data_IF_470126646373
#
_entry.id   IF_470126646373
#
_cell.length_a   1.000
_cell.length_b   1.000
_cell.length_c   1.000
_cell.angle_alpha   90.00
_cell.angle_beta   90.00
_cell.angle_gamma   90.00
#
_symmetry.space_group_name_H-M   'P 1'
#
loop_
_entity.id
_entity.type
_entity.pdbx_description
1 polymer ?
#
# COMPACT_ATOMS: atom_id res chain seq x y z
N UNK A 1 -20.21 44.18 44.42
CA UNK A 1 -21.50 44.28 44.29
C UNK A 1 -21.24 43.31 42.74
N UNK A 2 -21.27 41.98 42.72
CA UNK A 2 -21.36 40.73 42.94
C UNK A 2 -20.89 39.75 42.76
N UNK A 3 -20.00 38.94 43.19
CA UNK A 3 -19.30 37.50 42.84
C UNK A 3 -20.50 36.95 42.00
N UNK A 4 -20.41 36.38 40.46
CA UNK A 4 -21.14 35.16 40.25
C UNK A 4 -20.32 33.82 40.69
N UNK A 5 -21.57 33.14 41.53
CA UNK A 5 -21.15 31.82 41.82
C UNK A 5 -21.16 30.99 40.79
N UNK A 6 -19.53 30.75 40.69
CA UNK A 6 -19.04 29.59 40.02
C UNK A 6 -19.67 27.96 39.95
N UNK A 7 -20.89 27.69 39.69
CA UNK A 7 -21.99 26.53 39.55
C UNK A 7 -20.86 25.74 39.80
N UNK A 8 -20.82 24.60 40.63
CA UNK A 8 -20.31 23.51 41.01
C UNK A 8 -20.11 22.80 40.06
N UNK A 9 -19.28 22.23 38.77
CA UNK A 9 -19.68 20.90 38.17
C UNK A 9 -19.50 19.32 38.70
N UNK A 10 -20.63 19.29 39.70
CA UNK A 10 -21.43 18.09 39.59
C UNK A 10 -21.40 17.47 38.60
N UNK A 11 -20.28 17.00 37.85
CA UNK A 11 -20.45 16.20 36.98
C UNK A 11 -21.25 14.78 37.49
N UNK A 12 -22.13 14.14 36.57
CA UNK A 12 -22.19 12.55 37.12
C UNK A 12 -21.64 11.41 36.89
N UNK A 13 -21.24 10.63 37.78
CA UNK A 13 -20.33 9.56 38.13
C UNK A 13 -20.47 9.03 36.62
N UNK A 14 -18.74 8.62 36.30
CA UNK A 14 -18.66 8.48 35.38
C UNK A 14 -19.15 6.85 35.33
N UNK A 15 -20.11 6.79 33.80
CA UNK A 15 -20.82 5.62 33.81
C UNK A 15 -20.07 3.88 34.35
N UNK A 16 -18.48 3.86 34.18
CA UNK A 16 -18.20 3.24 34.63
C UNK A 16 -17.72 2.98 36.15
N UNK A 17 -17.61 4.00 36.75
CA UNK A 17 -17.44 4.25 38.31
C UNK A 17 -18.96 4.00 38.95
N UNK A 18 -20.29 4.06 38.51
CA UNK A 18 -20.98 3.88 39.15
C UNK A 18 -21.57 2.24 38.64
N UNK A 19 -20.97 1.44 37.71
CA UNK A 19 -21.13 0.43 37.64
C UNK A 19 -20.02 -0.48 38.75
N UNK A 20 -19.29 0.07 38.70
CA UNK A 20 -18.10 -0.45 39.59
C UNK A 20 -18.66 -0.27 41.43
N UNK A 21 -19.11 0.51 41.29
CA UNK A 21 -19.81 0.83 42.88
C UNK A 21 -21.26 0.14 43.09
N UNK A 22 -22.02 -0.42 41.81
CA UNK A 22 -23.40 -1.11 42.04
C UNK A 22 -22.89 -2.24 42.59
N UNK A 23 -21.47 -3.19 42.11
CA UNK A 23 -21.33 -4.16 42.26
C UNK A 23 -20.06 -4.38 43.14
N UNK A 24 -19.95 -3.46 44.35
CA UNK A 24 -18.66 -3.29 44.84
C UNK A 24 -18.79 -4.95 46.17
N UNK A 25 -20.02 -5.22 46.38
CA UNK A 25 -20.09 -6.46 47.38
C UNK A 25 -20.00 -7.83 46.69
N UNK A 26 -20.19 -7.46 45.86
CA UNK A 26 -19.96 -8.93 44.44
C UNK A 26 -18.82 -9.09 44.13
N UNK A 27 -17.68 -7.97 44.16
CA UNK A 27 -16.76 -8.02 44.00
C UNK A 27 -15.46 -8.67 45.01
N UNK A 28 -15.89 -7.48 46.02
CA UNK A 28 -15.56 -8.20 47.27
C UNK A 28 -15.69 -9.68 47.49
N UNK A 29 -17.21 -10.32 47.48
CA UNK A 29 -17.36 -11.47 47.74
C UNK A 29 -16.48 -12.73 46.88
N UNK A 30 -16.36 -12.33 45.33
CA UNK A 30 -15.64 -12.89 44.48
C UNK A 30 -14.02 -13.35 44.54
N UNK A 31 -13.34 -11.96 45.37
CA UNK A 31 -12.31 -11.83 45.64
C UNK A 31 -12.29 -13.13 46.99
N UNK A 32 -12.76 -13.07 47.60
CA UNK A 32 -12.88 -13.95 48.93
C UNK A 32 -12.77 -15.56 48.38
N UNK A 33 -13.76 -15.64 47.51
CA UNK A 33 -13.92 -17.43 46.78
C UNK A 33 -12.31 -17.68 45.41
N UNK A 34 -11.89 -16.35 45.35
CA UNK A 34 -10.67 -16.69 44.21
C UNK A 34 -8.96 -16.28 45.06
N UNK A 35 -8.81 -16.59 46.24
CA UNK A 35 -8.10 -17.12 47.06
C UNK A 35 -6.74 -18.16 46.90
N UNK A 36 -7.11 -19.19 45.94
CA UNK A 36 -6.10 -20.31 45.11
C UNK A 36 -6.81 -21.53 45.35
N UNK A 37 -7.32 -21.82 46.96
CA UNK A 37 -7.98 -22.82 47.35
C UNK A 37 -9.09 -23.44 45.99
N UNK A 38 -8.96 -24.72 46.03
CA UNK A 38 -9.70 -25.55 45.52
C UNK A 38 -10.98 -25.85 46.27
N UNK A 39 -12.00 -25.77 44.92
CA UNK A 39 -13.53 -26.14 45.78
C UNK A 39 -13.81 -28.06 45.87
N UNK A 40 -14.12 -28.08 47.01
CA UNK A 40 -14.31 -29.56 47.57
C UNK A 40 -15.24 -30.32 47.98
N UNK A 41 -16.28 -29.33 48.03
CA UNK A 41 -17.98 -29.88 47.86
C UNK A 41 -18.67 -29.45 47.09
N UNK A 42 -20.08 -30.06 47.33
CA UNK A 42 -21.09 -29.41 45.82
C UNK A 42 -21.40 -28.23 46.09
N UNK A 43 -21.76 -27.68 47.15
CA UNK A 43 -22.58 -26.92 47.92
C UNK A 43 -21.50 -25.56 47.69
N UNK A 44 -20.11 -25.76 47.87
CA UNK A 44 -18.82 -24.71 47.19
C UNK A 44 -19.12 -24.33 45.69
N UNK A 45 -19.26 -25.50 45.05
CA UNK A 45 -19.77 -25.79 43.48
C UNK A 45 -20.74 -24.75 43.01
N UNK A 46 -21.61 -25.16 43.80
CA UNK A 46 -23.53 -24.15 43.46
C UNK A 46 -22.78 -22.42 43.73
N UNK A 47 -22.28 -22.38 45.20
CA UNK A 47 -22.26 -20.82 45.48
C UNK A 47 -21.37 -19.89 44.26
N UNK A 48 -20.36 -20.78 44.19
CA UNK A 48 -19.46 -20.17 42.54
C UNK A 48 -20.05 -20.51 41.14
N UNK A 49 -21.27 -21.12 40.96
CA UNK A 49 -21.88 -21.32 39.95
C UNK A 49 -22.74 -20.20 40.00
N UNK A 50 -23.25 -19.93 41.14
CA UNK A 50 -24.22 -18.46 41.14
C UNK A 50 -23.27 -16.67 41.00
N UNK A 51 -22.12 -16.86 41.47
CA UNK A 51 -21.18 -15.94 41.62
C UNK A 51 -20.73 -15.66 40.00
N UNK A 52 -20.63 -16.38 39.40
CA UNK A 52 -19.92 -16.46 38.07
C UNK A 52 -21.12 -15.87 37.08
N UNK A 53 -22.45 -16.62 37.54
CA UNK A 53 -23.86 -15.45 36.88
C UNK A 53 -23.54 -14.43 37.26
N UNK A 54 -23.83 -14.11 38.38
CA UNK A 54 -23.71 -12.19 38.90
C UNK A 54 -22.47 -11.67 37.68
N UNK A 55 -21.06 -12.19 37.65
CA UNK A 55 -20.15 -11.51 37.07
C UNK A 55 -19.89 -11.83 35.42
N UNK A 56 -21.32 -12.43 34.93
CA UNK A 56 -21.46 -12.58 33.75
C UNK A 56 -22.37 -10.88 33.66
N UNK A 57 -23.41 -10.88 34.57
CA UNK A 57 -23.87 -9.54 34.87
C UNK A 57 -23.03 -8.29 34.75
N UNK A 58 -22.30 -8.18 35.87
CA UNK A 58 -21.49 -6.98 35.83
C UNK A 58 -20.27 -6.68 34.55
N UNK A 59 -20.08 -7.67 34.26
CA UNK A 59 -19.29 -7.67 32.48
C UNK A 59 -20.12 -7.07 31.13
N UNK A 60 -21.58 -7.85 31.53
CA UNK A 60 -22.60 -7.10 30.73
C UNK A 60 -22.38 -5.61 30.51
N UNK A 61 -23.05 -4.98 32.01
CA UNK A 61 -23.17 -3.74 32.56
C UNK A 61 -21.51 -2.75 32.52
N UNK A 62 -20.42 -3.37 32.28
CA UNK A 62 -19.12 -3.02 32.04
C UNK A 62 -19.24 -2.13 30.75
N UNK A 63 -19.66 -3.15 29.76
CA UNK A 63 -19.76 -3.10 28.60
C UNK A 63 -20.83 -2.17 27.65
N UNK A 64 -21.60 -2.19 28.37
CA UNK A 64 -22.68 -0.92 28.14
C UNK A 64 -22.23 0.73 28.79
N UNK A 65 -21.74 0.59 30.06
CA UNK A 65 -21.27 1.95 30.28
C UNK A 65 -20.24 1.96 29.47
N UNK A 66 -19.54 1.51 29.01
CA UNK A 66 -18.07 1.20 28.26
C UNK A 66 -18.75 2.32 26.92
N UNK A 67 -19.87 1.33 26.33
CA UNK A 67 -20.33 2.31 25.04
C UNK A 67 -20.73 3.40 25.24
N UNK A 68 -21.32 3.59 26.46
CA UNK A 68 -22.05 4.94 26.66
C UNK A 68 -21.15 6.48 26.85
N UNK A 69 -20.27 5.85 27.42
CA UNK A 69 -19.16 6.96 27.58
C UNK A 69 -18.12 7.12 26.53
N UNK A 70 -18.09 6.09 25.53
CA UNK A 70 -17.27 6.24 24.06
C UNK A 70 -18.25 6.70 22.86
N UNK A 71 -19.40 6.19 22.88
CA UNK A 71 -20.68 6.72 21.19
C UNK A 71 -20.73 7.96 20.99
N UNK A 72 -20.72 8.57 22.23
CA UNK A 72 -20.83 10.23 21.90
C UNK A 72 -19.31 11.16 21.50
N UNK A 73 -18.50 10.21 22.11
CA UNK A 73 -17.20 10.71 21.07
C UNK A 73 -16.93 10.24 19.85
N UNK A 74 -17.04 8.77 19.40
CA UNK A 74 -16.54 8.34 18.13
C UNK A 74 -18.05 9.01 17.60
N UNK A 75 -18.96 9.83 17.92
CA UNK A 75 -19.78 10.56 16.86
C UNK A 75 -19.16 11.40 16.37
N UNK A 76 -19.27 12.22 17.72
CA UNK A 76 -18.26 13.72 17.27
C UNK A 76 -17.47 13.46 16.42
N UNK A 77 -16.45 12.70 17.05
CA UNK A 77 -15.57 12.57 15.94
C UNK A 77 -15.23 12.05 14.32
N UNK A 78 -16.48 11.20 14.08
CA UNK A 78 -17.13 11.52 12.74
C UNK A 78 -17.92 12.14 11.93
N UNK A 79 -18.56 13.44 13.03
CA UNK A 79 -19.36 14.42 12.50
C UNK A 79 -17.92 15.21 11.67
N UNK A 80 -17.05 15.63 12.35
CA UNK A 80 -15.55 16.57 12.45
C UNK A 80 -15.04 15.87 11.08
N UNK A 81 -14.61 14.36 11.01
CA UNK A 81 -13.89 13.38 9.97
C UNK A 81 -14.70 14.04 8.45
N UNK A 82 -16.00 14.12 8.55
CA UNK A 82 -17.05 14.35 7.40
C UNK A 82 -17.39 15.53 7.50
N UNK A 83 -17.19 16.99 8.30
CA UNK A 83 -16.74 18.23 8.03
C UNK A 83 -15.43 18.25 6.90
N UNK A 84 -14.39 17.94 7.41
CA UNK A 84 -13.32 18.01 7.31
C UNK A 84 -13.47 17.71 5.54
N UNK A 85 -13.67 16.31 5.29
CA UNK A 85 -14.01 15.47 4.18
C UNK A 85 -14.42 16.50 2.86
N UNK A 86 -15.37 17.44 3.86
CA UNK A 86 -16.00 18.46 2.43
C UNK A 86 -15.25 19.50 1.37
N UNK A 87 -13.80 19.90 2.76
CA UNK A 87 -13.34 20.80 2.41
C UNK A 87 -12.03 19.73 1.08
N UNK A 88 -11.82 18.89 1.99
CA UNK A 88 -10.48 18.17 1.34
C UNK A 88 -10.79 17.57 -0.28
N UNK A 89 -12.53 17.07 0.00
CA UNK A 89 -13.03 16.91 -1.36
C UNK A 89 -12.92 17.91 -2.74
N UNK A 90 -13.13 19.10 -2.31
CA UNK A 90 -13.43 19.71 -2.90
C UNK A 90 -11.53 20.67 -3.36
N UNK A 91 -10.89 20.57 -2.34
CA UNK A 91 -9.18 21.00 -2.50
C UNK A 91 -8.89 19.95 -3.69
N UNK A 92 -8.98 18.89 -3.67
CA UNK A 92 -8.78 17.32 -4.15
C UNK A 92 -9.57 17.73 -5.96
N UNK A 93 -10.58 18.06 -5.73
CA UNK A 93 -11.23 18.88 -7.13
C UNK A 93 -10.66 19.84 -8.34
N UNK A 94 -10.38 20.78 -7.14
CA UNK A 94 -9.31 21.82 -7.24
C UNK A 94 -7.95 21.38 -8.27
N UNK A 95 -7.34 20.58 -7.35
CA UNK A 95 -5.98 20.09 -8.25
C UNK A 95 -6.19 19.69 -9.47
N UNK A 96 -7.51 18.67 -9.13
CA UNK A 96 -7.52 17.81 -10.46
C UNK A 96 -7.95 18.41 -11.49
N UNK A 97 -8.57 19.99 -11.42
CA UNK A 97 -8.63 20.68 -12.38
C UNK A 97 -7.73 20.86 -13.17
N UNK A 98 -6.78 21.83 -12.23
CA UNK A 98 -5.39 22.70 -12.95
C UNK A 98 -4.72 21.45 -13.42
N UNK A 99 -4.84 20.20 -12.86
CA UNK A 99 -4.18 18.91 -13.31
C UNK A 99 -4.10 19.09 -15.03
N UNK A 100 -5.67 19.08 -15.03
CA UNK A 100 -6.30 18.43 -16.72
C UNK A 100 -6.38 19.65 -17.44
N UNK A 101 -6.52 20.86 -16.51
CA UNK A 101 -6.11 22.10 -17.67
C UNK A 101 -4.81 21.97 -18.33
N UNK A 102 -3.43 21.94 -17.27
CA UNK A 102 -2.40 22.14 -17.93
C UNK A 102 -1.80 21.03 -18.96
N UNK A 103 -2.43 19.80 -18.88
CA UNK A 103 -2.35 18.21 -19.11
C UNK A 103 -1.95 18.49 -20.97
N UNK A 104 -2.78 19.06 -21.40
CA UNK A 104 -2.79 19.23 -22.90
C UNK A 104 -1.25 19.92 -23.14
N UNK A 105 -1.20 20.84 -22.70
CA UNK A 105 -0.10 21.82 -23.02
C UNK A 105 1.65 20.87 -22.52
N UNK A 106 1.31 20.36 -21.38
CA UNK A 106 2.68 19.88 -21.09
C UNK A 106 2.77 18.30 -22.56
N UNK A 107 1.56 18.05 -22.59
CA UNK A 107 1.69 16.75 -23.98
C UNK A 107 2.49 17.64 -25.53
N UNK A 108 1.66 18.47 -25.60
CA UNK A 108 2.86 19.09 -26.70
C UNK A 108 4.10 19.57 -26.57
N UNK A 109 4.52 20.19 -24.94
CA UNK A 109 5.92 20.09 -24.67
C UNK A 109 6.38 18.64 -25.01
N UNK A 110 5.86 18.01 -24.53
CA UNK A 110 6.72 16.05 -24.35
C UNK A 110 6.74 16.31 -25.67
N UNK A 111 5.86 16.48 -26.70
CA UNK A 111 5.99 16.12 -27.70
C UNK A 111 7.57 16.66 -28.85
N UNK A 112 7.38 18.18 -28.87
CA UNK A 112 8.85 19.03 -29.14
C UNK A 112 9.86 19.03 -28.22
N UNK A 113 9.94 18.16 -27.53
CA UNK A 113 11.24 17.63 -27.06
C UNK A 113 11.72 16.60 -27.37
N UNK A 114 10.69 15.38 -27.76
CA UNK A 114 11.02 14.03 -28.07
C UNK A 114 11.81 14.60 -29.45
N UNK A 115 10.57 15.62 -30.47
CA UNK A 115 11.19 16.08 -31.49
C UNK A 115 12.78 16.68 -31.62
N UNK A 116 12.58 17.58 -30.79
CA UNK A 116 14.08 17.66 -30.63
C UNK A 116 15.27 16.56 -30.16
N UNK A 117 14.76 15.75 -29.54
CA UNK A 117 15.67 14.60 -28.70
C UNK A 117 15.92 13.98 -30.06
N UNK A 118 14.66 13.43 -31.20
CA UNK A 118 14.96 12.65 -32.52
C UNK A 118 15.59 13.28 -33.56
N UNK A 119 16.05 14.48 -33.56
CA UNK A 119 16.46 15.70 -34.03
C UNK A 119 17.95 15.50 -34.14
N UNK A 120 18.53 15.71 -32.51
CA UNK A 120 19.77 15.83 -31.86
C UNK A 120 20.33 14.11 -32.06
N UNK A 121 19.71 13.59 -32.10
CA UNK A 121 20.24 12.02 -31.94
C UNK A 121 20.03 11.53 -33.45
N UNK A 122 19.35 12.19 -34.36
CA UNK A 122 19.87 12.17 -35.95
C UNK A 122 20.90 13.22 -36.33
N UNK A 123 21.16 13.75 -36.10
CA UNK A 123 22.25 14.55 -35.58
C UNK A 123 23.73 14.18 -35.52
N UNK A 124 23.86 13.38 -34.40
CA UNK A 124 24.45 12.53 -33.39
C UNK A 124 25.30 11.14 -34.54
N UNK A 125 24.16 10.25 -34.86
CA UNK A 125 24.05 9.65 -35.78
C UNK A 125 25.00 9.83 -37.14
N UNK A 126 24.54 10.92 -37.37
CA UNK A 126 25.44 11.34 -38.54
C UNK A 126 27.02 11.80 -38.78
N UNK A 127 26.96 12.31 -37.55
CA UNK A 127 28.61 12.61 -36.89
C UNK A 127 29.35 11.14 -36.88
N UNK A 128 28.68 10.50 -36.01
CA UNK A 128 29.00 9.39 -35.57
C UNK A 128 29.30 8.35 -36.97
N UNK A 129 28.60 8.07 -38.42
CA UNK A 129 28.83 7.64 -39.65
C UNK A 129 29.93 8.11 -40.41
N UNK A 130 30.08 9.73 -40.10
CA UNK A 130 31.21 10.42 -40.54
C UNK A 130 32.63 10.04 -40.19
N UNK A 131 32.39 9.98 -38.29
CA UNK A 131 33.77 9.45 -38.01
C UNK A 131 34.24 8.37 -38.10
N UNK A 132 33.63 6.95 -38.08
CA UNK A 132 33.47 5.64 -38.50
C UNK A 132 34.23 5.56 -39.78
N UNK A 133 33.32 6.34 -40.93
CA UNK A 133 34.32 6.61 -42.65
C UNK A 133 35.22 7.28 -42.76
N UNK A 134 35.58 8.34 -41.87
CA UNK A 134 36.84 8.56 -41.46
C UNK A 134 38.17 7.81 -40.79
N UNK A 135 37.70 6.83 -40.23
CA UNK A 135 38.76 5.70 -39.31
C UNK A 135 38.70 4.70 -40.37
N UNK A 136 37.59 4.52 -41.17
CA UNK A 136 38.13 3.77 -42.57
C UNK A 136 38.93 3.87 -43.67
N UNK A 137 39.05 4.87 -43.75
CA UNK A 137 39.82 5.44 -44.75
C UNK A 137 40.86 5.86 -44.38
N UNK A 138 40.92 6.01 -42.92
CA UNK A 138 42.32 6.50 -42.77
C UNK A 138 43.59 5.26 -42.63
N UNK A 139 44.74 5.07 -43.08
CA UNK A 139 45.94 4.33 -43.04
C UNK A 139 46.75 4.96 -41.56
N UNK A 140 47.15 3.70 -41.18
CA UNK A 140 47.70 3.66 -39.40
C UNK A 140 48.94 4.10 -39.63
N UNK A 141 49.45 4.05 -40.81
CA UNK A 141 51.38 4.81 -41.60
C UNK A 141 51.27 6.00 -41.51
N UNK A 142 50.10 6.87 -41.78
CA UNK A 142 50.25 8.52 -41.77
C UNK A 142 49.26 9.12 -40.63
N UNK A 143 50.30 10.00 -40.27
CA UNK A 143 49.97 10.93 -39.01
C UNK A 143 49.11 11.77 -39.42
N UNK A 144 48.72 12.33 -40.33
CA UNK A 144 48.04 13.28 -40.41
C UNK A 144 46.45 12.46 -40.74
N UNK A 145 46.38 11.27 -41.03
CA UNK A 145 45.40 10.57 -41.62
C UNK A 145 44.64 10.61 -40.04
N UNK A 146 45.60 9.82 -39.07
CA UNK A 146 45.13 9.48 -37.56
C UNK A 146 45.47 10.78 -36.56
N UNK A 147 45.44 11.88 -37.00
CA UNK A 147 44.70 12.99 -36.78
C UNK A 147 43.68 13.38 -37.05
N UNK A 148 43.30 13.35 -38.12
CA UNK A 148 41.58 13.43 -38.93
C UNK A 148 40.56 12.28 -37.78
N UNK A 149 41.23 11.03 -37.58
CA UNK A 149 40.25 10.17 -36.97
C UNK A 149 40.03 10.42 -35.64
N UNK A 150 41.38 11.02 -35.10
CA UNK A 150 41.14 11.15 -33.68
C UNK A 150 40.35 13.04 -33.16
N UNK A 151 40.19 13.62 -34.60
CA UNK A 151 39.32 14.60 -34.18
C UNK A 151 37.79 14.71 -34.77
N UNK A 152 37.60 13.46 -35.95
CA UNK A 152 36.26 12.92 -35.97
C UNK A 152 35.77 12.56 -34.61
N UNK A 153 36.54 11.19 -33.91
CA UNK A 153 36.03 10.91 -32.43
C UNK A 153 35.87 12.04 -31.81
N UNK A 154 36.44 12.76 -31.63
CA UNK A 154 36.15 13.72 -30.62
C UNK A 154 34.80 14.80 -31.01
N UNK A 155 34.70 14.95 -31.94
CA UNK A 155 33.54 15.40 -32.89
C UNK A 155 32.16 14.56 -32.37
N UNK A 156 32.87 13.04 -32.50
CA UNK A 156 31.51 12.33 -32.33
C UNK A 156 30.91 11.97 -30.46
N UNK A 157 32.40 12.01 -30.07
CA UNK A 157 31.89 12.85 -28.85
C UNK A 157 30.94 13.44 -28.11
N UNK A 158 31.24 14.74 -28.87
CA UNK A 158 30.60 16.19 -28.34
C UNK A 158 29.40 15.82 -29.04
N UNK A 159 28.96 15.79 -30.06
CA UNK A 159 27.34 15.37 -30.77
C UNK A 159 26.58 14.25 -29.92
N UNK A 160 27.52 13.14 -29.55
CA UNK A 160 26.73 11.90 -28.13
C UNK A 160 26.65 13.28 -27.14
N UNK A 161 27.51 13.87 -26.62
CA UNK A 161 27.00 14.29 -25.00
C UNK A 161 25.77 15.63 -25.65
N UNK A 162 26.28 16.41 -26.26
CA UNK A 162 25.11 17.51 -26.99
C UNK A 162 23.80 16.54 -26.77
N UNK A 163 23.46 15.27 -27.87
CA UNK A 163 22.21 14.84 -27.53
C UNK A 163 21.82 14.39 -26.32
N UNK A 164 22.63 13.81 -25.68
CA UNK A 164 22.57 13.37 -24.43
C UNK A 164 22.13 14.13 -23.46
N UNK A 165 22.41 15.81 -23.64
CA UNK A 165 21.74 16.88 -22.42
C UNK A 165 20.40 17.09 -23.00
N UNK A 166 19.88 16.84 -24.38
CA UNK A 166 18.73 17.00 -24.82
C UNK A 166 17.40 15.98 -24.21
N UNK A 167 18.03 14.49 -24.22
CA UNK A 167 17.60 13.88 -23.54
C UNK A 167 17.11 13.99 -21.82
N UNK A 168 17.60 15.07 -21.07
CA UNK A 168 17.86 14.98 -19.80
C UNK A 168 17.20 16.62 -19.73
N UNK A 169 16.60 17.40 -20.45
CA UNK A 169 15.88 18.63 -20.54
C UNK A 169 14.26 17.52 -20.71
N UNK A 170 13.44 17.65 -19.65
CA UNK A 170 11.97 16.81 -19.53
C UNK A 170 11.59 17.75 -19.09
N UNK A 171 10.15 17.71 -19.33
CA UNK A 171 9.39 17.94 -19.07
C UNK A 171 8.68 17.79 -17.69
N UNK A 172 8.33 19.12 -16.60
CA UNK A 172 8.36 18.44 -14.87
C UNK A 172 6.92 18.10 -14.88
N UNK A 173 6.70 17.22 -13.65
CA UNK A 173 5.41 16.91 -13.67
C UNK A 173 4.59 16.25 -14.58
N UNK A 174 5.23 15.22 -15.33
CA UNK A 174 4.31 14.24 -15.65
C UNK A 174 4.89 12.77 -15.23
N UNK A 175 4.08 11.65 -15.56
CA UNK A 175 4.31 10.77 -14.69
C UNK A 175 4.97 9.69 -15.80
N UNK A 176 5.56 8.55 -16.08
CA UNK A 176 5.59 7.64 -17.06
C UNK A 176 4.55 6.55 -16.66
N UNK A 177 3.87 6.23 -17.51
CA UNK A 177 2.99 5.14 -17.54
C UNK A 177 2.99 3.93 -18.29
N UNK A 178 3.37 3.58 -17.90
CA UNK A 178 3.61 1.80 -18.80
C UNK A 178 2.31 1.12 -18.69
N UNK A 179 1.76 0.91 -20.29
CA UNK A 179 0.49 0.26 -19.75
C UNK A 179 0.83 -1.30 -20.76
N UNK A 180 -0.09 -2.04 -20.60
CA UNK A 180 0.57 -3.62 -21.19
C UNK A 180 -1.00 -4.21 -21.36
N UNK A 181 -0.81 -5.07 -22.66
CA UNK A 181 -2.49 -5.78 -22.77
C UNK A 181 -1.83 -6.95 -23.16
N UNK A 182 -2.64 -7.89 -22.42
CA UNK A 182 -2.28 -9.62 -22.68
C UNK A 182 -3.23 -9.44 -24.20
N UNK A 183 -2.64 -9.67 -25.30
CA UNK A 183 -3.35 -9.76 -26.53
C UNK A 183 -3.12 -11.73 -26.96
N UNK A 184 -2.51 -11.92 -26.22
CA UNK A 184 -2.81 -13.92 -26.51
C UNK A 184 -2.19 -14.19 -25.01
N UNK A 185 -3.63 -14.74 -24.32
CA UNK A 185 -3.09 -15.76 -23.32
C UNK A 185 -2.56 -16.88 -23.37
N UNK A 186 -2.39 -17.65 -24.28
CA UNK A 186 -1.77 -18.93 -24.51
C UNK A 186 -0.62 -18.69 -25.11
N UNK A 187 -0.71 -18.01 -25.45
CA UNK A 187 1.54 -17.09 -26.15
C UNK A 187 2.01 -16.78 -24.81
N UNK A 188 1.00 -16.11 -23.44
CA UNK A 188 2.01 -15.57 -22.61
C UNK A 188 1.63 -16.51 -21.51
N UNK A 189 0.91 -17.94 -21.52
CA UNK A 189 1.24 -19.26 -20.66
C UNK A 189 2.38 -20.00 -21.14
N UNK A 190 2.67 -20.16 -22.67
CA UNK A 190 3.55 -20.62 -23.10
C UNK A 190 4.92 -20.24 -22.98
N UNK A 191 5.28 -18.67 -22.87
CA UNK A 191 6.42 -17.99 -22.74
C UNK A 191 7.08 -18.22 -21.21
N UNK A 192 5.78 -18.13 -20.51
CA UNK A 192 6.07 -18.18 -18.39
C UNK A 192 6.55 -19.68 -18.64
N UNK A 193 5.92 -20.73 -19.05
CA UNK A 193 6.20 -21.87 -18.79
C UNK A 193 7.55 -22.41 -19.45
N UNK A 194 7.94 -21.86 -20.64
CA UNK A 194 9.57 -21.62 -20.93
C UNK A 194 10.67 -20.74 -20.21
N UNK A 195 10.23 -19.74 -19.69
CA UNK A 195 10.92 -18.32 -19.28
C UNK A 195 11.43 -18.74 -17.63
N UNK A 196 10.35 -18.94 -16.98
CA UNK A 196 9.58 -19.07 -15.70
C UNK A 196 8.72 -20.24 -15.40
N UNK A 197 9.24 -21.06 -15.18
CA UNK A 197 8.67 -22.26 -14.21
C UNK A 197 8.16 -22.34 -13.51
N UNK A 198 9.14 -21.54 -12.47
CA UNK A 198 8.77 -21.81 -11.00
C UNK A 198 7.71 -21.40 -10.76
N UNK A 199 6.97 -19.84 -11.22
CA UNK A 199 6.26 -18.93 -10.79
C UNK A 199 4.96 -20.26 -11.41
N UNK A 200 5.43 -21.04 -12.90
CA UNK A 200 3.34 -21.82 -13.39
C UNK A 200 3.87 -23.10 -11.98
N UNK A 201 4.93 -23.59 -11.02
CA UNK A 201 4.80 -24.77 -10.53
C UNK A 201 3.62 -23.94 -9.08
N UNK A 202 3.97 -22.84 -8.85
CA UNK A 202 3.40 -22.30 -7.34
C UNK A 202 1.76 -22.39 -7.60
N UNK A 203 1.58 -21.72 -8.79
CA UNK A 203 0.54 -22.00 -9.31
C UNK A 203 -0.32 -22.66 -9.03
N UNK A 204 0.11 -23.92 -10.02
CA UNK A 204 -0.48 -25.41 -10.29
C UNK A 204 -0.67 -25.95 -8.48
N UNK A 205 0.65 -25.71 -7.74
CA UNK A 205 0.05 -26.18 -6.60
C UNK A 205 -0.87 -25.63 -5.40
N UNK A 206 -0.85 -24.19 -5.62
CA UNK A 206 -2.24 -23.38 -5.19
C UNK A 206 -3.48 -23.57 -5.42
N UNK A 207 -3.28 -23.90 -6.97
CA UNK A 207 -4.67 -24.27 -7.24
C UNK A 207 -5.26 -25.88 -6.72
N UNK A 208 -4.10 -26.77 -6.89
CA UNK A 208 -4.15 -27.96 -6.52
C UNK A 208 -5.16 -28.13 -4.93
N UNK A 209 -4.08 -27.36 -4.23
CA UNK A 209 -4.56 -27.13 -2.74
C UNK A 209 -5.86 -26.74 -2.52
N UNK A 210 -6.54 -25.43 -3.27
CA UNK A 210 -8.04 -25.42 -3.11
C UNK A 210 -8.87 -26.17 -3.30
N UNK A 211 -8.56 -26.57 -5.06
CA UNK A 211 -9.44 -27.58 -5.29
C UNK A 211 -9.43 -28.90 -5.46
N UNK A 212 -8.41 -29.45 -4.85
CA UNK A 212 -8.37 -31.32 -4.29
C UNK A 212 -9.54 -31.78 -3.75
N UNK A 213 -10.46 -30.90 -3.54
CA UNK A 213 -11.93 -32.14 -2.83
C UNK A 213 -12.71 -31.41 -3.48
N UNK A 214 -12.48 -30.28 -3.85
CA UNK A 214 -14.00 -30.47 -5.39
C UNK A 214 -14.10 -30.88 -6.27
N UNK A 215 -13.21 -31.44 -6.90
CA UNK A 215 -12.85 -32.31 -8.15
C UNK A 215 -11.62 -33.22 -8.19
N UNK A 216 -11.84 -34.00 -9.14
CA UNK A 216 -10.19 -35.12 -9.23
C UNK A 216 -9.19 -34.04 -10.09
N UNK A 217 -8.17 -33.69 -10.12
CA UNK A 217 -7.55 -32.77 -10.47
C UNK A 217 -6.14 -34.42 -10.98
N UNK A 218 -6.30 -34.05 -12.26
CA UNK A 218 -5.23 -35.04 -13.17
C UNK A 218 -4.01 -34.43 -12.24
N UNK A 219 -2.94 -35.32 -12.46
CA UNK A 219 -1.45 -35.39 -11.55
C UNK A 219 -1.60 -35.03 -9.96
N UNK A 220 -2.58 -35.06 -9.12
CA UNK A 220 -3.18 -34.75 -7.96
C UNK A 220 -3.40 -35.58 -7.01
N UNK A 221 -2.87 -36.66 -5.90
CA UNK A 221 -3.21 -37.43 -5.31
C UNK A 221 -3.54 -37.29 -4.15
N UNK A 222 -4.95 -37.49 -3.56
CA UNK A 222 -5.76 -36.93 -2.47
C UNK A 222 -5.92 -38.39 -1.01
N UNK A 223 -5.95 -37.78 -0.14
CA UNK A 223 -5.38 -39.03 0.80
C UNK A 223 -6.44 -38.38 2.07
N UNK A 224 -6.80 -39.18 3.33
CA UNK A 224 -6.98 -38.81 4.64
C UNK A 224 -6.67 -39.23 5.45
N UNK A 225 -6.07 -39.18 6.78
CA UNK A 225 -5.68 -39.90 7.93
C UNK A 225 -6.46 -38.70 9.18
N UNK A 226 -6.87 -39.50 10.20
CA UNK A 226 -7.25 -39.20 11.43
C UNK A 226 -6.25 -39.40 12.79
N UNK A 227 -6.09 -38.07 13.46
CA UNK A 227 -5.43 -37.70 14.27
C UNK A 227 -6.06 -37.63 16.02
N UNK A 228 -5.38 -37.83 17.45
CA UNK A 228 -5.76 -37.24 18.48
C UNK A 228 -5.96 -35.85 18.38
N UNK A 229 -7.13 -35.54 19.75
CA UNK A 229 -7.74 -33.93 19.88
C UNK A 229 -6.43 -33.49 21.10
#
# INVERSE_FOLDING_TARGET
>A
MNAHATIGHNNPPDPIEAVTAEYDDLLSEVANWTDGEPVTSREQHDEVADLLKQLKGYRSALTRAGKERTDPLHKAWKAEVAAVKVYTDDAERMQGALVAAVAPYKAKLAEEQRAKERAAWEAADKTRREAEATAAAASASDLEAQRAVAAAKQAEIEAQKAASAVSKDKVKGLRTVTRFEVTSHKELLNDIVQSDRAAMVEFLEDYARRHHRDRTLPGVRTWTEKEAY
#
